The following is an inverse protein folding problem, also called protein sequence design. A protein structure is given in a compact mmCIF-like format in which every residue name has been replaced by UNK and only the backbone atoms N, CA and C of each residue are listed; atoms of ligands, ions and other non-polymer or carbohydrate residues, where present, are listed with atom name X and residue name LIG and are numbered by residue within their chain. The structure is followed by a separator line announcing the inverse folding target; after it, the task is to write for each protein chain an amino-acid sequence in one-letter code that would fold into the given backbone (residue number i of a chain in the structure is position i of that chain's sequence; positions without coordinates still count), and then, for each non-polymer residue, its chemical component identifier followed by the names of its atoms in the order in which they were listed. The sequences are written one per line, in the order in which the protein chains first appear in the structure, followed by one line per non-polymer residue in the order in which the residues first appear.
data_IF_057035739290
#
_entry.id   IF_057035739290
#
_cell.length_a   1.000
_cell.length_b   1.000
_cell.length_c   1.000
_cell.angle_alpha   90.00
_cell.angle_beta   90.00
_cell.angle_gamma   90.00
#
_symmetry.space_group_name_H-M   'P 1'
#
loop_
_entity.id
_entity.type
_entity.pdbx_description
1 polymer ?
#
# COMPACT_ATOMS: atom_id res chain seq x y z
N UNK A 1 11.14 -0.18 7.50
CA UNK A 1 12.97 0.05 6.99
C UNK A 1 12.30 0.92 5.89
N UNK A 2 12.95 0.83 4.71
CA UNK A 2 13.11 1.53 3.21
C UNK A 2 11.82 2.75 2.72
N UNK A 3 10.83 2.60 3.67
CA UNK A 3 9.99 3.63 3.46
C UNK A 3 10.62 4.97 4.38
N UNK A 4 10.87 4.72 5.77
CA UNK A 4 11.48 5.49 6.67
C UNK A 4 12.45 5.91 6.37
N UNK A 5 13.40 5.25 5.35
CA UNK A 5 14.58 5.90 5.06
C UNK A 5 14.55 6.54 3.63
N UNK A 6 13.30 6.56 3.07
CA UNK A 6 13.18 7.16 2.00
C UNK A 6 12.28 8.34 2.46
N UNK A 7 11.48 8.70 3.21
CA UNK A 7 11.16 9.72 3.83
C UNK A 7 12.13 10.00 4.56
N UNK A 8 12.66 10.23 5.71
CA UNK A 8 14.01 10.73 5.77
C UNK A 8 15.04 9.72 6.72
N UNK A 9 16.24 9.85 6.54
CA UNK A 9 17.49 8.66 7.01
C UNK A 9 17.16 8.90 8.37
N UNK A 10 17.41 10.26 9.16
CA UNK A 10 16.90 10.27 10.28
C UNK A 10 16.39 9.27 10.91
N UNK A 11 14.77 9.14 10.07
CA UNK A 11 13.44 8.79 10.77
C UNK A 11 13.95 7.27 10.60
N UNK A 12 14.66 6.33 9.52
CA UNK A 12 14.87 5.26 9.81
C UNK A 12 15.79 5.51 10.95
N UNK A 13 16.74 5.56 11.05
CA UNK A 13 17.72 5.45 12.06
C UNK A 13 16.44 5.84 13.88
N UNK A 14 15.97 6.59 13.81
CA UNK A 14 15.56 6.73 14.92
C UNK A 14 14.47 5.93 15.64
N UNK A 15 13.64 5.14 14.32
CA UNK A 15 12.49 4.39 14.78
C UNK A 15 12.74 2.67 14.68
N UNK A 16 13.88 1.96 13.80
CA UNK A 16 14.28 1.09 13.48
C UNK A 16 15.70 0.91 14.24
N UNK A 17 16.76 1.84 14.66
CA UNK A 17 17.81 1.73 15.51
C UNK A 17 17.66 2.05 16.48
N UNK A 18 17.20 2.91 17.05
CA UNK A 18 17.44 3.34 18.68
C UNK A 18 15.79 3.06 19.02
N UNK A 19 15.03 2.14 18.15
CA UNK A 19 13.39 1.71 18.44
C UNK A 19 12.70 2.88 18.97
N UNK A 20 12.85 4.29 18.94
CA UNK A 20 12.36 5.20 19.19
C UNK A 20 10.74 4.92 18.92
N UNK A 21 9.85 5.57 19.52
CA UNK A 21 8.55 4.85 19.30
C UNK A 21 7.58 6.03 20.17
N UNK A 22 6.40 6.46 18.91
CA UNK A 22 5.25 7.36 19.86
C UNK A 22 4.14 6.31 20.84
N UNK A 23 3.97 6.86 21.77
CA UNK A 23 2.89 6.49 22.81
C UNK A 23 1.51 6.11 21.28
N UNK A 24 0.99 5.25 21.83
CA UNK A 24 -0.54 5.12 21.22
C UNK A 24 -1.48 6.20 21.72
N UNK A 25 -1.60 7.09 20.80
CA UNK A 25 -3.38 7.87 20.93
C UNK A 25 -4.45 6.82 21.13
N UNK A 26 -5.10 6.90 22.29
CA UNK A 26 -6.47 6.65 22.88
C UNK A 26 -7.35 6.88 21.90
N UNK A 27 -8.17 5.71 21.34
CA UNK A 27 -8.97 6.05 20.86
C UNK A 27 -10.40 5.07 21.34
N UNK A 28 -11.37 5.38 20.95
CA UNK A 28 -13.01 5.13 21.69
C UNK A 28 -13.56 4.05 20.93
N UNK A 29 -13.10 3.45 19.24
CA UNK A 29 -13.18 2.51 18.79
C UNK A 29 -12.48 2.43 17.78
N UNK A 30 -12.45 1.97 16.39
CA UNK A 30 -11.69 1.58 16.02
C UNK A 30 -10.76 3.16 15.25
N UNK A 31 -9.75 2.57 15.32
CA UNK A 31 -8.65 3.50 14.55
C UNK A 31 -8.34 3.72 12.75
N UNK A 32 -7.34 3.83 12.49
CA UNK A 32 -7.07 4.31 11.25
C UNK A 32 -5.94 2.43 11.33
N UNK A 33 -5.72 2.14 11.59
CA UNK A 33 -5.02 1.16 11.63
C UNK A 33 -5.60 -0.40 11.16
N UNK A 34 -6.42 -0.66 12.36
CA UNK A 34 -7.48 -1.18 12.80
C UNK A 34 -8.76 -1.50 11.17
N UNK A 35 -9.12 -0.05 10.91
CA UNK A 35 -9.89 -0.19 9.69
C UNK A 35 -9.08 -0.66 8.64
N UNK A 36 -7.96 -0.37 8.11
CA UNK A 36 -6.84 -0.52 7.31
C UNK A 36 -6.74 -2.24 7.25
N UNK A 37 -6.27 -2.59 8.42
CA UNK A 37 -6.66 -3.73 8.93
C UNK A 37 -7.72 -4.89 8.78
N UNK A 38 -9.07 -4.27 8.87
CA UNK A 38 -10.47 -4.75 8.18
C UNK A 38 -10.52 -4.78 6.64
N UNK A 39 -10.02 -3.63 6.23
CA UNK A 39 -9.84 -3.68 4.35
C UNK A 39 -9.06 -4.82 3.86
N UNK A 40 -7.65 -4.99 4.51
CA UNK A 40 -6.98 -6.23 3.62
C UNK A 40 -7.89 -7.44 4.03
N UNK A 41 -7.99 -7.75 4.85
CA UNK A 41 -8.58 -8.77 5.41
C UNK A 41 -9.63 -9.41 5.00
N UNK A 42 -10.74 -8.35 4.75
CA UNK A 42 -11.82 -8.52 3.90
C UNK A 42 -11.70 -8.68 2.10
N UNK A 43 -10.82 -8.01 1.83
CA UNK A 43 -10.28 -8.03 0.51
C UNK A 43 -9.27 -9.72 0.46
N UNK A 44 -8.64 -10.19 0.74
CA UNK A 44 -8.20 -11.21 1.27
C UNK A 44 -9.23 -12.44 1.27
N UNK A 45 -10.12 -12.23 2.11
CA UNK A 45 -11.20 -13.36 1.81
C UNK A 45 -12.03 -13.47 0.60
N UNK A 46 -12.25 -12.32 0.53
CA UNK A 46 -13.21 -12.03 -0.91
C UNK A 46 -11.92 -13.03 -1.98
N UNK A 47 -10.72 -11.78 -2.55
CA UNK A 47 -9.95 -13.19 -3.65
C UNK A 47 -9.73 -14.34 -3.28
N UNK A 48 -9.87 -14.67 -2.17
CA UNK A 48 -9.73 -16.41 -1.90
C UNK A 48 -10.68 -16.95 -2.45
N UNK A 49 -12.01 -16.38 -2.40
CA UNK A 49 -13.13 -16.81 -2.96
C UNK A 49 -13.05 -16.96 -4.59
N UNK A 50 -12.79 -15.58 -4.79
CA UNK A 50 -12.87 -15.58 -6.02
C UNK A 50 -11.76 -15.65 -7.30
N UNK A 51 -10.94 -15.68 -6.57
CA UNK A 51 -9.62 -16.42 -7.28
C UNK A 51 -8.76 -15.74 -8.63
N UNK A 52 -9.71 -15.36 -9.99
CA UNK A 52 -9.46 -14.46 -10.83
C UNK A 52 -10.51 -13.32 -11.56
N UNK A 53 -10.23 -12.71 -12.73
CA UNK A 53 -11.64 -12.37 -13.40
C UNK A 53 -12.57 -12.74 -13.86
N UNK A 54 -12.24 -13.76 -14.07
CA UNK A 54 -13.36 -14.85 -15.05
C UNK A 54 -14.10 -14.97 -14.35
N UNK A 55 -14.05 -16.02 -13.14
CA UNK A 55 -15.14 -15.88 -11.89
C UNK A 55 -15.76 -15.12 -11.35
N UNK A 56 -14.97 -13.49 -10.95
CA UNK A 56 -15.60 -12.30 -10.97
C UNK A 56 -16.48 -12.34 -11.75
N UNK A 57 -16.45 -12.03 -13.04
CA UNK A 57 -17.25 -12.11 -14.23
C UNK A 57 -18.21 -12.53 -14.20
N UNK A 58 -18.42 -14.34 -14.29
CA UNK A 58 -19.42 -15.62 -13.73
C UNK A 58 -20.06 -15.39 -12.64
N UNK A 59 -20.10 -14.37 -11.66
CA UNK A 59 -20.48 -14.58 -10.20
C UNK A 59 -21.62 -13.54 -11.04
N UNK A 60 -22.64 -14.18 -10.17
CA UNK A 60 -24.14 -13.30 -10.40
C UNK A 60 -24.28 -12.29 -9.11
N UNK A 61 -24.70 -11.32 -9.09
CA UNK A 61 -25.02 -10.04 -8.31
C UNK A 61 -25.97 -10.70 -6.95
N UNK A 62 -26.25 -11.67 -6.64
CA UNK A 62 -26.47 -12.40 -5.16
C UNK A 62 -25.68 -12.79 -4.77
N UNK A 63 -24.79 -13.95 -5.38
CA UNK A 63 -23.81 -14.59 -4.91
C UNK A 63 -22.45 -13.94 -4.50
N UNK A 64 -22.28 -12.96 -5.29
CA UNK A 64 -21.09 -11.55 -5.13
C UNK A 64 -21.62 -11.05 -3.42
N UNK A 65 -22.53 -10.64 -3.67
CA UNK A 65 -23.07 -10.14 -2.05
C UNK A 65 -23.14 -10.95 -1.07
N UNK A 66 -23.13 -12.29 -1.23
CA UNK A 66 -22.82 -13.15 -0.08
C UNK A 66 -21.58 -13.57 0.09
N UNK A 67 -20.49 -13.46 -1.08
CA UNK A 67 -19.49 -13.91 -0.77
C UNK A 67 -18.62 -12.55 0.32
N UNK A 68 -19.34 -11.58 -0.03
CA UNK A 68 -18.65 -10.17 0.42
C UNK A 68 -18.83 -9.87 1.28
N UNK A 69 -20.12 -10.63 1.90
CA UNK A 69 -21.37 -10.52 3.35
C UNK A 69 -20.26 -11.39 4.45
N UNK A 70 -19.83 -12.37 3.91
CA UNK A 70 -19.35 -13.42 4.45
C UNK A 70 -17.67 -13.09 4.55
N UNK A 71 -17.48 -12.64 4.25
CA UNK A 71 -15.63 -12.07 3.85
C UNK A 71 -15.36 -11.09 4.52
N UNK A 72 -16.63 -10.02 4.85
CA UNK A 72 -16.41 -8.78 5.64
C UNK A 72 -17.27 -9.37 7.63
N UNK A 73 -17.65 -10.50 7.63
CA UNK A 73 -17.97 -10.43 8.32
C UNK A 73 -16.81 -11.50 9.30
N UNK A 74 -15.60 -11.89 8.43
CA UNK A 74 -14.67 -12.84 9.06
C UNK A 74 -13.92 -12.05 9.10
N UNK A 75 -13.46 -10.72 8.42
CA UNK A 75 -12.56 -9.69 8.63
C UNK A 75 -12.81 -9.14 9.99
N UNK A 76 -13.76 -8.48 10.35
CA UNK A 76 -14.13 -7.73 11.72
C UNK A 76 -15.07 -8.50 12.08
N UNK A 77 -14.47 -9.45 13.05
CA UNK A 77 -15.28 -9.70 14.46
C UNK A 77 -16.05 -9.06 15.04
N UNK A 78 -17.31 -9.63 15.98
CA UNK A 78 -18.14 -9.03 16.71
C UNK A 78 -17.43 -8.78 17.87
N UNK A 79 -17.67 -7.52 18.67
CA UNK A 79 -17.37 -6.69 19.60
C UNK A 79 -18.50 -6.33 20.52
N UNK A 80 -18.91 -7.18 21.32
CA UNK A 80 -20.09 -6.86 22.09
C UNK A 80 -19.85 -6.47 23.79
N UNK A 81 -18.43 -5.90 24.08
CA UNK A 81 -17.82 -5.11 25.10
C UNK A 81 -18.86 -3.97 25.18
N UNK A 82 -19.76 -3.80 24.30
CA UNK A 82 -20.79 -2.23 24.90
C UNK A 82 -21.48 -2.01 23.60
N UNK A 83 -22.22 -1.53 24.22
CA UNK A 83 -23.87 -1.21 22.74
C UNK A 83 -23.14 -0.20 21.86
N UNK A 84 -22.04 0.43 21.96
CA UNK A 84 -21.10 1.24 21.23
C UNK A 84 -20.22 0.49 20.45
N UNK A 85 -19.59 -0.67 20.92
CA UNK A 85 -18.93 -1.25 20.13
C UNK A 85 -19.77 -2.46 19.14
N UNK A 86 -20.37 -2.47 19.60
CA UNK A 86 -21.67 -3.04 18.82
C UNK A 86 -22.18 -2.44 17.40
N UNK A 87 -22.90 -1.49 17.69
CA UNK A 87 -23.04 -0.58 17.02
C UNK A 87 -21.31 0.25 15.81
N UNK A 88 -20.68 0.28 16.26
CA UNK A 88 -19.41 0.76 14.93
C UNK A 88 -19.11 -0.39 14.44
N UNK A 89 -19.45 -1.79 15.13
CA UNK A 89 -19.16 -3.05 14.36
C UNK A 89 -19.78 -3.40 13.19
N UNK A 90 -21.02 -3.47 13.17
CA UNK A 90 -22.38 -2.89 12.45
C UNK A 90 -21.97 -2.07 11.44
N UNK A 91 -22.14 -0.95 11.57
CA UNK A 91 -21.88 0.08 10.75
C UNK A 91 -20.81 0.27 9.87
N UNK A 92 -19.56 -0.64 10.44
CA UNK A 92 -17.73 -0.66 9.90
C UNK A 92 -17.86 -1.95 9.04
N UNK A 93 -18.67 -3.09 8.77
CA UNK A 93 -19.27 -4.37 8.03
C UNK A 93 -20.47 -3.51 6.87
N UNK A 94 -20.99 -3.07 7.03
CA UNK A 94 -21.86 -2.29 6.03
C UNK A 94 -21.31 -1.30 5.41
N UNK A 95 -20.44 -0.65 5.68
CA UNK A 95 -19.67 0.53 4.77
C UNK A 95 -18.66 -0.43 4.14
N UNK A 96 -17.82 -1.45 4.75
CA UNK A 96 -16.41 -2.25 4.14
C UNK A 96 -17.48 -2.97 2.80
N UNK A 97 -18.74 -3.72 3.07
CA UNK A 97 -19.03 -4.58 1.91
C UNK A 97 -19.69 -3.55 0.79
N UNK A 98 -20.31 -1.98 0.88
CA UNK A 98 -20.36 -1.26 -0.05
C UNK A 98 -19.25 -1.21 -0.71
N UNK A 99 -18.55 -0.49 0.06
CA UNK A 99 -17.02 -0.26 -0.20
C UNK A 99 -16.29 -1.06 -1.51
N UNK A 100 -16.39 -2.12 -1.03
CA UNK A 100 -15.92 -3.74 -1.64
C UNK A 100 -16.20 -4.13 -3.08
N UNK A 101 -17.84 -3.97 -2.68
CA UNK A 101 -18.91 -4.40 -4.34
C UNK A 101 -18.55 -3.25 -4.78
N UNK A 102 -18.55 -1.88 -4.80
CA UNK A 102 -17.97 -1.03 -6.38
C UNK A 102 -16.47 -1.47 -6.36
N UNK A 103 -15.60 -1.47 -5.62
CA UNK A 103 -14.11 -1.50 -6.34
C UNK A 103 -14.45 -3.06 -6.84
N UNK A 104 -15.32 -4.09 -6.33
CA UNK A 104 -15.58 -5.27 -7.42
C UNK A 104 -15.81 -4.93 -9.09
N UNK A 105 -16.67 -3.74 -9.06
CA UNK A 105 -17.02 -3.14 -10.62
C UNK A 105 -15.71 -2.56 -10.97
N UNK A 106 -14.99 -1.85 -10.43
CA UNK A 106 -13.50 -1.71 -11.21
C UNK A 106 -13.06 -2.94 -11.74
N UNK A 107 -12.91 -3.88 -10.52
CA UNK A 107 -12.06 -4.77 -11.39
C UNK A 107 -12.86 -5.53 -12.16
N UNK A 108 -13.87 -5.74 -12.47
CA UNK A 108 -14.67 -6.72 -13.51
C UNK A 108 -14.79 -5.68 -14.70
N UNK A 109 -14.27 -4.35 -14.63
CA UNK A 109 -13.83 -3.83 -15.76
C UNK A 109 -12.61 -3.80 -15.72
N UNK A 110 -11.97 -4.53 -15.73
CA UNK A 110 -10.26 -4.43 -16.54
C UNK A 110 -10.00 -4.90 -17.16
N UNK A 111 -9.46 -4.03 -18.24
CA UNK A 111 -9.11 -4.91 -19.77
C UNK A 111 -8.99 -6.27 -19.84
N UNK A 112 -7.73 -6.66 -19.15
CA UNK A 112 -7.02 -7.62 -19.20
C UNK A 112 -7.32 -8.86 -18.17
N UNK A 113 -7.27 -10.11 -18.74
CA UNK A 113 -7.69 -11.19 -17.55
C UNK A 113 -6.35 -11.40 -16.82
N UNK A 114 -6.74 -11.77 -15.36
CA UNK A 114 -5.87 -11.79 -14.40
C UNK A 114 -6.21 -13.43 -13.80
N UNK A 115 -5.04 -13.90 -12.90
CA UNK A 115 -5.65 -15.34 -11.66
C UNK A 115 -4.53 -14.19 -10.81
N UNK A 116 -5.82 -14.15 -9.57
CA UNK A 116 -4.73 -14.04 -8.52
C UNK A 116 -3.69 -15.02 -7.93
N UNK A 117 -2.43 -14.68 -7.80
CA UNK A 117 -1.19 -15.27 -8.19
C UNK A 117 -1.40 -15.48 -6.56
N UNK A 118 -1.04 -14.69 -5.65
CA UNK A 118 -0.60 -14.35 -4.56
C UNK A 118 -1.70 -13.22 -3.12
N UNK A 119 -2.10 -13.50 -2.55
CA UNK A 119 -2.66 -12.65 -1.38
C UNK A 119 -1.77 -12.42 0.07
N UNK A 120 -1.31 -11.32 -0.06
CA UNK A 120 -1.06 -11.48 1.75
C UNK A 120 0.09 -12.11 1.94
N UNK A 121 0.84 -12.55 1.42
CA UNK A 121 1.71 -13.68 1.58
C UNK A 121 3.36 -13.38 1.55
N UNK A 122 3.35 -13.59 3.27
CA UNK A 122 5.09 -12.90 3.68
C UNK A 122 5.72 -13.76 3.14
N UNK A 123 7.19 -12.90 2.11
CA UNK A 123 8.18 -13.33 1.72
C UNK A 123 9.54 -12.93 2.31
N UNK A 124 10.39 -13.59 2.67
CA UNK A 124 11.86 -13.11 3.03
C UNK A 124 12.49 -12.91 1.99
N UNK A 125 13.19 -11.50 1.80
CA UNK A 125 14.05 -11.35 0.72
C UNK A 125 15.25 -10.65 1.21
N UNK A 126 16.54 -10.13 0.61
CA UNK A 126 17.25 -9.54 0.97
C UNK A 126 17.61 -8.28 0.04
N UNK A 127 17.68 -7.02 0.22
CA UNK A 127 17.50 -5.72 -0.86
C UNK A 127 19.15 -4.85 -0.50
N UNK A 128 20.09 -5.20 -1.07
CA UNK A 128 21.33 -4.45 -0.70
C UNK A 128 21.68 -4.69 0.56
N UNK A 129 21.75 -5.82 1.34
CA UNK A 129 22.33 -6.14 2.17
C UNK A 129 21.27 -6.61 3.45
N UNK A 130 20.08 -5.60 3.37
CA UNK A 130 19.17 -5.33 4.48
C UNK A 130 18.05 -6.85 3.98
N UNK A 131 18.16 -7.63 5.05
CA UNK A 131 17.53 -8.68 5.49
C UNK A 131 15.71 -8.04 5.91
N UNK A 132 15.03 -8.32 4.55
CA UNK A 132 13.09 -7.42 4.80
C UNK A 132 12.50 -9.22 5.11
N UNK A 133 11.16 -8.64 5.60
CA UNK A 133 9.72 -8.95 5.83
C UNK A 133 8.87 -8.54 4.58
N UNK A 134 8.88 -9.39 3.25
CA UNK A 134 7.70 -8.47 2.56
C UNK A 134 6.68 -9.05 2.52
N UNK A 135 5.32 -8.31 2.60
CA UNK A 135 3.72 -8.82 2.46
C UNK A 135 2.98 -7.23 1.61
N UNK A 136 3.27 -8.25 0.16
CA UNK A 136 2.25 -7.35 -0.85
C UNK A 136 0.76 -7.79 -0.32
N UNK A 137 -0.13 -7.07 -0.85
CA UNK A 137 -1.77 -7.15 -0.38
C UNK A 137 -2.14 -7.92 -1.50
N UNK A 138 -2.16 -8.24 -2.42
CA UNK A 138 -2.00 -9.25 -4.02
C UNK A 138 -1.77 -8.97 -5.07
N UNK A 139 -1.02 -9.86 -6.09
CA UNK A 139 -0.16 -10.35 -6.53
C UNK A 139 -0.92 -10.94 -8.18
N UNK A 140 -1.22 -10.13 -8.82
CA UNK A 140 -2.18 -10.85 -9.89
C UNK A 140 -1.32 -11.56 -11.60
N UNK A 141 -1.52 -12.54 -11.30
CA UNK A 141 -0.57 -12.78 -12.70
C UNK A 141 -1.24 -12.96 -13.95
N UNK A 142 -1.20 -12.33 -15.41
CA UNK A 142 -2.04 -11.67 -16.20
C UNK A 142 -1.64 -13.42 -17.51
N UNK A 143 -2.39 -12.88 -18.32
CA UNK A 143 -1.98 -14.20 -19.71
C UNK A 143 -0.85 -14.74 -20.19
N UNK A 144 -0.04 -13.43 -20.64
CA UNK A 144 1.30 -13.24 -20.94
C UNK A 144 1.92 -13.93 -19.72
N UNK A 145 1.59 -14.40 -18.63
CA UNK A 145 2.71 -14.79 -17.53
C UNK A 145 3.29 -13.70 -16.68
N UNK A 146 3.16 -11.87 -16.80
CA UNK A 146 3.58 -11.18 -15.97
C UNK A 146 2.72 -10.70 -14.93
N UNK A 147 3.34 -10.23 -14.20
CA UNK A 147 2.74 -9.74 -12.91
C UNK A 147 2.35 -8.50 -12.45
N UNK A 148 1.39 -8.38 -11.74
CA UNK A 148 0.81 -6.73 -11.48
C UNK A 148 0.84 -7.03 -9.79
N UNK A 149 1.28 -5.65 -9.29
CA UNK A 149 1.68 -5.89 -7.89
C UNK A 149 0.57 -4.66 -7.43
N UNK A 150 -0.64 -4.97 -6.22
CA UNK A 150 -1.32 -4.06 -5.76
C UNK A 150 -1.48 -4.37 -4.41
N UNK A 151 -1.11 -2.79 -3.96
CA UNK A 151 -1.79 -2.70 -2.45
C UNK A 151 -2.86 -1.62 -2.54
N UNK A 152 -3.76 -1.80 -1.57
CA UNK A 152 -4.75 -1.47 -0.79
C UNK A 152 -4.76 0.06 -0.02
N UNK A 153 -5.35 1.01 0.17
CA UNK A 153 -5.15 1.87 0.84
C UNK A 153 -6.34 3.17 0.98
N UNK A 154 -6.48 2.82 2.23
CA UNK A 154 -8.37 3.54 2.00
C UNK A 154 -8.46 5.20 2.62
N UNK A 155 -6.82 5.43 2.27
CA UNK A 155 -6.52 7.05 1.69
C UNK A 155 -6.61 7.37 0.97
N UNK A 156 -6.70 9.06 0.16
CA UNK A 156 -6.03 9.45 -0.93
C UNK A 156 -4.63 8.96 -1.28
N UNK A 157 -4.70 8.48 -2.26
CA UNK A 157 -3.84 8.42 -2.88
C UNK A 157 -3.35 9.06 -4.08
N UNK A 158 -1.77 9.17 -4.70
CA UNK A 158 -1.26 9.86 -5.94
C UNK A 158 -0.07 9.10 -6.30
N UNK A 159 -0.03 9.23 -7.79
CA UNK A 159 1.08 8.44 -8.20
C UNK A 159 2.10 9.24 -7.88
N UNK A 160 2.22 10.35 -7.22
CA UNK A 160 3.66 10.73 -7.31
C UNK A 160 4.25 10.07 -6.10
N UNK A 161 3.28 9.55 -5.42
CA UNK A 161 3.96 8.53 -4.56
C UNK A 161 4.94 7.14 -4.45
N UNK A 162 5.03 7.03 -5.53
CA UNK A 162 5.05 6.01 -6.24
C UNK A 162 6.11 6.54 -7.43
N UNK A 163 6.71 7.53 -7.80
CA UNK A 163 7.33 8.51 -8.69
C UNK A 163 8.86 8.03 -8.38
N UNK A 164 9.81 7.96 -9.28
CA UNK A 164 11.53 7.93 -8.88
C UNK A 164 12.09 8.77 -9.08
N UNK A 165 13.26 9.81 -8.80
CA UNK A 165 13.55 8.80 -7.72
C UNK A 165 13.34 9.24 -6.57
N UNK A 166 13.76 8.23 -5.38
CA UNK A 166 13.01 8.35 -3.94
C UNK A 166 11.37 8.16 -3.79
N UNK A 167 10.96 7.59 -4.20
CA UNK A 167 9.39 7.52 -3.98
C UNK A 167 9.11 7.64 -2.48
N UNK A 168 8.09 8.19 -2.57
CA UNK A 168 7.41 8.33 -0.77
C UNK A 168 7.66 7.01 -0.06
N UNK A 169 6.47 6.08 -0.77
CA UNK A 169 6.12 4.97 -1.01
C UNK A 169 6.49 3.79 -1.34
N UNK A 170 7.46 3.23 -0.97
CA UNK A 170 8.93 2.43 -1.60
C UNK A 170 8.66 0.73 -1.94
N UNK A 171 7.20 0.42 -1.49
CA UNK A 171 7.15 -0.81 -0.60
C UNK A 171 6.82 -1.54 -1.56
N UNK A 172 5.99 -1.31 -3.03
CA UNK A 172 5.47 -2.00 -4.26
C UNK A 172 6.89 -2.18 -5.30
N UNK A 173 7.75 -1.14 -4.98
CA UNK A 173 8.86 -1.37 -5.61
C UNK A 173 10.23 -2.03 -5.05
N UNK A 174 9.98 -2.28 -3.49
CA UNK A 174 10.97 -3.25 -2.79
C UNK A 174 10.68 -4.41 -3.20
N UNK A 175 9.05 -4.81 -3.43
CA UNK A 175 8.70 -5.88 -4.00
C UNK A 175 9.09 -6.54 -5.18
N UNK A 176 8.99 -5.52 -6.17
CA UNK A 176 9.30 -5.39 -7.58
C UNK A 176 10.96 -5.55 -8.15
N UNK A 177 11.87 -5.18 -6.79
CA UNK A 177 13.43 -5.64 -6.88
C UNK A 177 13.45 -6.99 -6.59
N UNK A 178 12.54 -7.51 -5.69
CA UNK A 178 13.02 -9.06 -5.05
C UNK A 178 12.33 -10.04 -6.25
N UNK A 179 11.38 -9.48 -6.71
CA UNK A 179 10.49 -10.35 -7.86
C UNK A 179 11.26 -10.28 -9.18
N UNK A 180 11.89 -9.45 -9.59
CA UNK A 180 12.56 -9.16 -11.01
C UNK A 180 12.02 -8.84 -11.73
N UNK A 181 12.28 -9.30 -13.44
CA UNK A 181 11.68 -8.03 -14.78
C UNK A 181 10.41 -9.14 -15.21
N UNK A 182 9.42 -9.81 -14.05
CA UNK A 182 8.36 -10.33 -14.77
C UNK A 182 7.36 -9.38 -13.99
N UNK A 183 7.51 -8.29 -13.56
CA UNK A 183 6.43 -7.03 -13.09
C UNK A 183 6.42 -5.93 -14.44
N UNK A 184 4.49 -6.02 -14.44
CA UNK A 184 4.45 -5.47 -15.83
C UNK A 184 3.23 -3.94 -15.27
N UNK A 185 2.99 -4.13 -13.81
CA UNK A 185 2.44 -2.94 -13.13
C UNK A 185 3.02 -3.24 -11.99
N UNK A 186 2.75 -1.30 -10.89
CA UNK A 186 2.50 -1.25 -10.15
C UNK A 186 1.16 -0.55 -9.51
N UNK A 187 0.52 -0.97 -8.46
CA UNK A 187 -0.63 -0.30 -7.98
C UNK A 187 -1.08 -0.02 -6.63
N UNK A 188 -2.15 1.09 -6.49
CA UNK A 188 -2.44 1.52 -5.12
C UNK A 188 -3.79 1.20 -5.33
N UNK A 189 -4.70 0.19 -4.87
CA UNK A 189 -6.13 0.62 -5.02
C UNK A 189 -6.16 1.45 -3.99
N UNK A 190 -7.01 2.59 -4.46
CA UNK A 190 -7.55 3.83 -3.23
C UNK A 190 -8.71 3.12 -3.14
N UNK A 191 -9.04 3.10 -1.40
CA UNK A 191 -10.03 2.35 -1.12
C UNK A 191 -10.89 3.38 -0.24
N UNK A 192 -11.09 4.29 -1.25
CA UNK A 192 -11.56 5.81 -0.65
C UNK A 192 -12.94 5.48 -1.44
N UNK A 193 -13.61 5.72 -0.33
CA UNK A 193 -15.03 5.76 -0.67
C UNK A 193 -16.01 7.39 -1.88
N UNK A 194 -16.62 6.39 -2.89
CA UNK A 194 -17.10 7.55 -4.09
C UNK A 194 -15.47 8.11 -4.63
N UNK A 195 -14.26 7.77 -4.20
CA UNK A 195 -12.91 8.13 -4.71
C UNK A 195 -12.37 6.85 -5.40
N UNK A 196 -12.84 5.62 -5.37
CA UNK A 196 -12.25 4.50 -5.74
C UNK A 196 -11.56 4.49 -7.57
N UNK A 197 -10.30 3.96 -6.97
CA UNK A 197 -9.90 3.98 -8.29
C UNK A 197 -8.02 3.27 -8.00
N UNK A 198 -7.87 2.69 -9.55
CA UNK A 198 -6.64 2.09 -9.29
C UNK A 198 -5.31 4.09 -9.37
N UNK A 199 -4.46 3.44 -8.76
CA UNK A 199 -3.69 4.54 -9.73
C UNK A 199 -1.95 3.98 -9.28
N UNK A 200 -1.08 4.28 -9.78
CA UNK A 200 0.29 4.19 -10.39
C UNK A 200 0.65 3.69 -11.80
N UNK A 201 1.42 2.63 -12.03
CA UNK A 201 2.47 2.95 -13.18
C UNK A 201 2.42 1.92 -14.08
N UNK A 202 2.44 1.50 -15.32
CA UNK A 202 2.36 0.02 -15.98
C UNK A 202 3.12 0.21 -17.49
N UNK A 203 2.99 -1.17 -17.85
CA UNK A 203 3.40 -1.34 -19.08
C UNK A 203 2.32 -0.98 -19.85
N UNK A 204 1.26 -1.74 -19.71
CA UNK A 204 0.09 -1.74 -20.50
C UNK A 204 -1.06 -0.39 -19.63
N UNK A 205 -2.44 -0.65 -20.34
CA UNK A 205 -3.57 -0.01 -19.42
C UNK A 205 -4.48 -1.27 -18.69
N UNK A 206 -4.38 -1.29 -17.41
CA UNK A 206 -4.84 -2.46 -16.73
C UNK A 206 -6.45 -1.96 -16.49
N UNK A 207 -6.28 -0.68 -15.49
CA UNK A 207 -7.62 0.04 -15.29
C UNK A 207 -8.71 1.46 -16.02
N UNK A 208 -9.03 1.24 -16.04
CA UNK A 208 -9.92 3.00 -16.19
C UNK A 208 -9.20 4.20 -15.55
N UNK A 209 -9.53 5.36 -16.13
CA UNK A 209 -9.27 6.85 -15.03
C UNK A 209 -7.45 7.56 -15.75
N UNK A 210 -7.67 8.55 -15.33
CA UNK A 210 -6.68 8.99 -15.27
C UNK A 210 -5.49 9.11 -14.77
N UNK A 211 -5.76 8.07 -13.31
CA UNK A 211 -4.55 8.14 -12.43
C UNK A 211 -3.70 7.05 -12.79
N UNK A 212 -3.20 6.33 -13.66
CA UNK A 212 -2.54 5.58 -13.92
C UNK A 212 -1.74 6.29 -15.04
N UNK A 213 -0.47 5.98 -15.02
CA UNK A 213 0.81 6.46 -16.01
C UNK A 213 1.03 4.92 -17.10
N UNK A 214 0.91 5.01 -18.33
CA UNK A 214 0.94 4.13 -19.29
C UNK A 214 2.90 4.73 -19.52
N UNK A 215 3.62 3.68 -19.25
CA UNK A 215 4.83 3.42 -19.89
C UNK A 215 5.69 2.75 -21.11
N UNK A 216 4.70 1.60 -21.88
CA UNK A 216 4.79 1.23 -22.98
C UNK A 216 6.18 0.54 -22.85
N UNK A 217 6.63 0.91 -24.17
CA UNK A 217 8.00 -0.11 -24.31
C UNK A 217 9.36 1.01 -23.41
N UNK A 218 8.78 2.38 -22.72
CA UNK A 218 9.88 2.51 -21.48
C UNK A 218 9.25 1.78 -20.48
N UNK A 219 8.59 1.06 -20.38
CA UNK A 219 8.49 0.17 -18.92
C UNK A 219 9.71 -0.45 -18.23
N UNK A 220 10.86 -1.03 -18.74
CA UNK A 220 11.66 -1.91 -18.62
C UNK A 220 12.82 -1.45 -17.82
N UNK A 221 13.17 -0.05 -18.41
CA UNK A 221 14.44 1.16 -17.98
C UNK A 221 13.79 1.94 -16.70
N UNK A 222 12.37 1.54 -16.75
CA UNK A 222 11.86 2.72 -15.75
C UNK A 222 11.90 1.57 -14.32
N UNK A 223 11.42 0.34 -14.59
CA UNK A 223 11.30 -0.62 -13.76
C UNK A 223 13.05 -0.94 -12.92
N UNK A 224 13.76 -0.94 -13.96
CA UNK A 224 15.32 -0.81 -13.02
C UNK A 224 15.95 0.20 -12.34
N UNK A 225 15.53 1.56 -13.19
CA UNK A 225 15.73 2.89 -12.44
C UNK A 225 14.86 2.99 -11.13
N UNK A 226 13.41 2.44 -10.96
CA UNK A 226 12.94 2.28 -9.58
C UNK A 226 13.75 1.31 -8.65
N UNK A 227 14.36 -0.24 -9.19
CA UNK A 227 14.74 -0.98 -8.32
C UNK A 227 16.12 -0.29 -7.98
N UNK A 228 17.04 -0.21 -8.40
CA UNK A 228 18.44 0.81 -8.28
C UNK A 228 17.74 1.78 -7.37
N UNK A 229 17.13 2.94 -7.53
CA UNK A 229 16.73 3.67 -6.52
C UNK A 229 16.38 3.44 -5.07
N UNK A 230 15.27 1.94 -4.72
CA UNK A 230 15.23 1.29 -3.85
C UNK A 230 16.44 0.51 -3.04
N UNK A 231 17.48 -0.15 -3.53
CA UNK A 231 18.55 -1.02 -3.23
C UNK A 231 19.44 0.28 -3.03
N UNK A 232 19.31 1.67 -3.16
CA UNK A 232 20.34 2.82 -3.25
C UNK A 232 19.85 2.83 -1.42
N UNK A 233 18.38 2.98 -1.32
CA UNK A 233 17.60 3.91 -0.04
C UNK A 233 18.40 2.83 1.09
N UNK A 234 18.48 1.27 0.13
CA UNK A 234 18.25 -0.01 1.33
C UNK A 234 19.59 0.28 1.53
N UNK A 235 20.66 0.29 1.01
CA UNK A 235 22.10 0.38 1.18
C UNK A 235 22.57 1.88 1.70
N UNK A 236 21.90 3.12 1.69
CA UNK A 236 22.01 4.01 2.43
C UNK A 236 21.36 3.78 4.37
N UNK A 237 20.66 2.46 3.90
CA UNK A 237 20.34 2.63 5.56
C UNK A 237 21.35 1.75 6.25
N UNK A 238 21.78 0.43 5.34
CA UNK A 238 22.47 -0.72 5.95
C UNK A 238 23.79 0.08 6.53
N UNK A 239 24.59 0.82 6.00
CA UNK A 239 25.64 1.81 5.48
C UNK A 239 25.43 2.81 7.07
N UNK A 240 24.48 3.25 7.42
CA UNK A 240 24.27 4.00 8.44
C UNK A 240 24.06 5.51 8.61
N UNK A 241 23.57 5.86 6.86
CA UNK A 241 23.03 7.09 6.84
C UNK A 241 21.68 7.18 7.58
N UNK A 242 21.83 8.73 8.72
CA UNK A 242 21.15 9.06 9.50
C UNK A 242 21.16 10.02 9.22
N UNK A 243 21.48 10.76 7.69
CA UNK A 243 20.65 12.44 7.90
C UNK A 243 19.64 12.88 8.09
N UNK A 244 19.41 14.06 8.71
CA UNK A 244 18.35 14.80 8.77
C UNK A 244 17.94 15.65 7.18
N UNK A 245 17.47 14.37 6.25
CA UNK A 245 16.91 14.78 4.83
C UNK A 245 15.54 14.67 4.87
N UNK A 246 14.34 15.29 5.02
CA UNK A 246 13.13 15.15 4.99
C UNK A 246 12.72 15.05 3.38
N UNK A 247 11.91 14.30 2.73
CA UNK A 247 11.19 14.51 1.50
C UNK A 247 9.90 15.55 1.75
N UNK A 248 9.05 16.17 0.52
CA UNK A 248 8.55 17.51 0.78
C UNK A 248 6.81 16.54 1.72
N UNK A 249 6.65 17.01 2.58
CA UNK A 249 5.24 16.25 3.33
C UNK A 249 6.17 15.42 4.45
N UNK A 250 7.19 14.96 4.32
CA UNK A 250 7.44 14.07 5.29
C UNK A 250 7.54 14.10 6.88
N UNK A 251 7.68 15.47 6.82
CA UNK A 251 7.57 15.86 8.02
C UNK A 251 5.96 15.11 8.71
N UNK A 252 4.95 16.21 8.01
CA UNK A 252 3.54 16.14 8.55
C UNK A 252 3.32 14.97 9.52
N UNK A 253 3.55 13.94 9.17
CA UNK A 253 3.13 12.55 9.88
C UNK A 253 4.27 11.63 10.40
N UNK A 254 5.51 12.53 10.61
CA UNK A 254 6.48 11.94 11.59
C UNK A 254 6.27 12.10 12.80
N UNK A 255 6.58 11.16 13.95
CA UNK A 255 6.34 10.84 15.26
C UNK A 255 7.60 11.10 15.90
N UNK A 256 9.07 11.27 15.19
CA UNK A 256 10.56 11.65 15.55
C UNK A 256 11.11 13.14 15.42
N UNK A 257 9.99 14.11 14.99
CA UNK A 257 10.26 15.49 14.61
C UNK A 257 10.93 15.96 15.97
N UNK A 258 10.75 15.95 17.36
CA UNK A 258 10.67 16.31 18.26
C UNK A 258 12.54 15.64 18.64
N UNK A 259 12.89 14.55 18.37
CA UNK A 259 14.10 14.14 18.51
C UNK A 259 15.11 14.65 17.34
N UNK A 260 14.74 15.13 16.20
CA UNK A 260 15.68 15.08 14.88
C UNK A 260 15.70 17.11 15.24
N UNK A 261 14.74 17.74 15.64
CA UNK A 261 15.31 19.43 15.97
C UNK A 261 15.02 20.03 14.08
N UNK A 262 14.76 19.76 13.87
CA UNK A 262 14.35 20.38 11.89
C UNK A 262 14.05 21.49 11.91
N UNK A 263 13.00 21.84 12.82
CA UNK A 263 12.34 22.46 13.13
C UNK A 263 12.96 24.10 13.81
N UNK A 264 13.58 23.94 14.31
CA UNK A 264 14.45 25.08 15.16
C UNK A 264 15.14 25.01 14.11
N UNK A 265 16.52 24.33 13.87
CA UNK A 265 16.92 25.07 12.31
C UNK A 265 16.52 25.52 11.18
N UNK A 266 15.39 24.76 10.73
CA UNK A 266 14.37 25.49 9.80
C UNK A 266 13.97 27.02 10.13
N UNK A 267 13.88 27.40 11.52
CA UNK A 267 13.59 29.06 11.87
C UNK A 267 14.38 30.05 11.88
N UNK A 268 15.48 29.27 12.42
CA UNK A 268 16.82 29.87 12.37
C UNK A 268 17.48 30.30 11.34
N UNK A 269 17.06 29.68 9.81
CA UNK A 269 17.62 29.78 8.38
C UNK A 269 16.42 31.19 7.65
N UNK A 270 15.03 31.40 8.61
CA UNK A 270 14.35 31.89 8.54
C UNK A 270 14.06 33.02 8.76
N UNK A 271 15.04 33.63 10.45
CA UNK A 271 15.48 35.17 10.74
C UNK A 271 16.40 34.89 9.95
N UNK A 272 16.09 36.22 9.22
CA UNK A 272 17.43 37.36 8.84
C UNK A 272 17.70 37.57 9.70
N UNK A 273 18.86 38.56 9.81
CA UNK A 273 19.38 39.10 10.74
C UNK A 273 19.14 40.85 10.67
#
# INVERSE_FOLDING_TARGET
IVKAQSQCPFRAFAEFRLSAQRPEDACFGFDARDRGGFLHKALQYVWNRLESQDRLCATEAPELREIVHNSVLEAVKDDVSSPFHELITVTERERLEELILDWLQIERARKQPFVVETLEQERSCEIAGLPLRLRVDRIDRLSNGKLLLIDYKSGKQSRNKLECPRPAEPQLWVYAAATGNQVDGVFFGEMKARELRAVGFSRERHFGGVSITVKGAAWDGFLENCTREVERIAAGFVQGDAAVDPIPGACEYCNVKPFCRVNEQRRLEQEPE
#
